data_IF_656550749118
#
_entry.id   IF_656550749118
#
_cell.length_a   1.000
_cell.length_b   1.000
_cell.length_c   1.000
_cell.angle_alpha   90.00
_cell.angle_beta   90.00
_cell.angle_gamma   90.00
#
_symmetry.space_group_name_H-M   'P 1'
#
loop_
_entity.id
_entity.type
_entity.pdbx_description
1 polymer ?
#
# COMPACT_ATOMS: atom_id res chain seq x y z
N UNK A 1 -0.61 -7.41 13.19
CA UNK A 1 -1.09 -6.89 11.54
C UNK A 1 -2.40 -6.21 11.55
N UNK A 2 -3.10 -6.56 12.34
CA UNK A 2 -4.85 -6.19 11.85
C UNK A 2 -4.65 -4.98 12.21
N UNK A 3 -3.87 -3.84 12.99
CA UNK A 3 -4.14 -2.68 13.82
C UNK A 3 -3.05 -1.41 13.08
N UNK A 4 -2.15 -2.16 11.99
CA UNK A 4 -1.37 -1.95 10.99
C UNK A 4 -2.35 -1.64 9.77
N UNK A 5 -2.94 -2.52 9.10
CA UNK A 5 -3.66 -2.57 7.42
C UNK A 5 -4.77 -1.48 8.07
N UNK A 6 -5.59 -1.57 9.48
CA UNK A 6 -6.86 -0.50 9.73
C UNK A 6 -6.10 1.20 9.84
N UNK A 7 -5.30 1.54 9.82
CA UNK A 7 -4.69 2.30 9.85
C UNK A 7 -4.40 3.20 8.65
N UNK A 8 -4.53 2.04 7.80
CA UNK A 8 -4.61 2.95 6.14
C UNK A 8 -5.78 3.37 5.80
N UNK A 9 -7.12 3.24 6.55
CA UNK A 9 -8.40 3.51 6.41
C UNK A 9 -8.78 4.63 7.11
N UNK A 10 -7.83 5.13 8.49
CA UNK A 10 -8.23 6.26 9.10
C UNK A 10 -8.41 7.72 8.26
N UNK A 11 -9.37 8.37 8.21
CA UNK A 11 -9.28 9.44 7.74
C UNK A 11 -8.69 10.68 7.72
N UNK A 12 -7.97 10.57 8.75
CA UNK A 12 -6.42 12.01 9.24
C UNK A 12 -5.38 11.28 8.57
N UNK A 13 -5.17 10.11 8.37
CA UNK A 13 -3.87 9.19 8.12
C UNK A 13 -3.15 8.39 9.61
N UNK A 14 -2.60 7.56 9.46
CA UNK A 14 -2.50 6.15 10.16
C UNK A 14 -2.13 6.70 11.70
N UNK A 15 -1.23 7.65 11.63
CA UNK A 15 -0.59 8.30 12.90
C UNK A 15 -1.31 8.10 14.18
N UNK A 16 -2.47 8.66 14.13
CA UNK A 16 -3.26 8.32 15.33
C UNK A 16 -3.49 6.84 15.48
N UNK A 17 -4.30 5.94 14.32
CA UNK A 17 -4.62 4.93 14.88
C UNK A 17 -3.18 4.20 15.09
N UNK A 18 -1.90 4.26 14.75
CA UNK A 18 -0.34 3.53 14.95
C UNK A 18 -0.34 4.36 16.60
N UNK A 19 -0.25 5.57 17.29
CA UNK A 19 -0.34 5.99 18.14
C UNK A 19 -1.41 4.82 19.28
N UNK A 20 -2.40 4.54 18.96
CA UNK A 20 -3.49 4.17 19.81
C UNK A 20 -3.03 2.80 19.98
N UNK A 21 -2.95 2.09 18.75
CA UNK A 21 -2.66 0.28 18.70
C UNK A 21 -1.45 0.36 18.45
N UNK A 22 -0.70 0.82 18.10
CA UNK A 22 0.60 0.01 17.77
C UNK A 22 1.89 1.07 18.67
N UNK A 23 1.94 1.63 19.51
CA UNK A 23 2.36 2.38 20.47
C UNK A 23 4.04 2.35 19.95
N UNK A 24 4.59 1.23 19.63
CA UNK A 24 5.98 0.95 19.19
C UNK A 24 5.98 1.34 17.16
N UNK A 25 5.51 1.70 16.77
CA UNK A 25 5.40 1.98 15.66
C UNK A 25 5.17 3.26 15.20
N UNK A 26 6.20 3.75 14.37
CA UNK A 26 6.59 4.87 13.83
C UNK A 26 5.84 5.28 12.37
N UNK A 27 5.18 5.89 12.00
CA UNK A 27 4.69 6.23 11.19
C UNK A 27 6.04 7.37 10.13
N UNK A 28 6.17 6.93 8.75
CA UNK A 28 7.44 7.41 7.93
C UNK A 28 6.73 8.71 7.01
N UNK A 29 6.15 8.06 5.93
CA UNK A 29 5.59 8.50 5.22
C UNK A 29 4.49 7.51 4.23
N UNK A 30 3.61 8.51 3.31
CA UNK A 30 2.50 7.99 2.86
C UNK A 30 2.32 8.55 1.35
N UNK A 31 1.52 7.83 0.59
CA UNK A 31 1.27 8.08 -0.77
C UNK A 31 -0.28 7.74 -1.04
N UNK A 32 -0.81 8.67 -1.76
CA UNK A 32 -1.86 8.88 -1.95
C UNK A 32 -2.27 9.11 -3.48
N UNK A 33 -2.51 8.69 -4.18
CA UNK A 33 -3.08 8.53 -5.68
C UNK A 33 -4.39 8.76 -6.62
N UNK A 34 -4.81 9.02 -7.04
CA UNK A 34 -5.73 9.11 -8.36
C UNK A 34 -5.16 7.48 -9.19
N UNK A 35 -6.28 6.56 -8.99
CA UNK A 35 -5.30 5.01 -9.63
C UNK A 35 -6.93 5.04 -10.18
N UNK A 36 -6.82 3.88 -11.77
CA UNK A 36 -7.49 3.54 -12.52
C UNK A 36 -8.13 4.80 -13.26
N UNK A 37 -7.18 5.59 -13.99
CA UNK A 37 -8.07 6.87 -14.85
C UNK A 37 -9.21 6.19 -15.77
N UNK A 38 -9.21 4.96 -16.29
CA UNK A 38 -10.76 4.90 -17.12
C UNK A 38 -11.89 4.44 -16.22
N UNK A 39 -11.44 4.48 -15.11
CA UNK A 39 -13.27 4.27 -13.99
C UNK A 39 -13.57 5.74 -13.32
N UNK A 40 -14.64 5.27 -12.74
CA UNK A 40 -15.02 6.57 -11.88
C UNK A 40 -13.64 6.76 -10.73
N UNK A 41 -13.77 8.48 -10.51
CA UNK A 41 -12.26 8.47 -9.57
C UNK A 41 -12.14 7.68 -7.96
N UNK A 42 -11.01 7.10 -8.47
CA UNK A 42 -11.00 5.99 -7.55
C UNK A 42 -9.14 6.52 -6.71
N UNK A 43 -9.32 6.13 -5.35
CA UNK A 43 -8.29 6.93 -4.68
C UNK A 43 -7.25 5.52 -4.27
N UNK A 44 -5.82 5.14 -4.57
CA UNK A 44 -5.04 4.39 -4.21
C UNK A 44 -4.45 4.86 -3.02
N UNK A 45 -4.19 3.96 -1.65
CA UNK A 45 -3.56 4.63 -0.46
C UNK A 45 -2.87 3.28 0.12
N UNK A 46 -1.24 4.01 -0.03
CA UNK A 46 -0.14 2.99 1.35
C UNK A 46 0.15 4.03 2.21
N UNK A 47 1.07 3.18 2.96
CA UNK A 47 1.58 4.14 4.16
C UNK A 47 3.15 2.62 4.22
N UNK A 48 4.31 3.67 4.37
CA UNK A 48 5.68 3.37 5.47
C UNK A 48 5.87 3.53 6.85
N UNK A 49 6.16 2.59 7.79
CA UNK A 49 6.29 2.65 9.12
C UNK A 49 7.66 1.97 9.59
N UNK A 50 8.04 1.87 10.61
CA UNK A 50 8.64 0.99 10.94
C UNK A 50 8.54 1.04 12.85
N UNK A 51 9.10 -0.31 13.00
CA UNK A 51 9.34 -0.29 14.89
C UNK A 51 10.64 -1.02 14.92
N UNK A 52 11.23 -0.13 15.83
CA UNK A 52 12.78 0.02 16.28
C UNK A 52 12.40 -1.87 17.09
N UNK A 53 11.63 -1.81 17.83
CA UNK A 53 11.53 -2.79 18.81
C UNK A 53 11.11 -4.38 18.47
N UNK A 54 11.05 -4.32 16.79
CA UNK A 54 10.57 -5.44 16.70
C UNK A 54 11.44 -6.18 14.98
N UNK A 55 12.49 -5.06 14.92
CA UNK A 55 13.60 -4.47 13.95
C UNK A 55 12.44 -4.85 12.48
N UNK A 56 11.94 -4.07 12.44
CA UNK A 56 10.44 -3.89 11.05
C UNK A 56 10.38 -2.77 10.96
N UNK A 57 10.42 -2.75 9.14
CA UNK A 57 9.85 -1.88 8.39
C UNK A 57 8.47 -2.38 7.97
N UNK A 58 7.34 -1.59 7.92
CA UNK A 58 5.80 -1.91 7.53
C UNK A 58 5.41 -0.94 6.62
N UNK A 59 5.09 -1.60 5.17
CA UNK A 59 4.28 -1.22 3.92
C UNK A 59 3.07 -1.62 4.10
N UNK A 60 2.26 -0.93 4.09
CA UNK A 60 0.91 -0.98 4.45
C UNK A 60 0.03 -0.29 2.95
N UNK A 61 -0.83 -1.34 2.37
CA UNK A 61 -1.59 -1.01 1.26
C UNK A 61 -3.23 -1.35 1.59
N UNK A 62 -3.97 -0.10 1.24
CA UNK A 62 -4.93 0.20 1.64
C UNK A 62 -6.03 -0.63 0.05
N UNK A 63 -7.02 -1.59 0.54
CA UNK A 63 -7.24 -2.00 -0.27
C UNK A 63 -8.87 -1.12 -0.66
N UNK A 64 -9.76 -1.71 -1.59
CA UNK A 64 -10.91 -1.36 -2.08
C UNK A 64 -11.64 -1.05 -0.94
N UNK A 65 -12.38 0.29 -0.82
CA UNK A 65 -12.98 1.38 0.14
C UNK A 65 -14.55 1.35 -0.52
N UNK A 66 -14.96 0.92 -1.68
CA UNK A 66 -15.97 1.10 -2.33
C UNK A 66 -16.64 -0.21 -2.94
N UNK A 67 -18.03 -0.27 -3.39
CA UNK A 67 -18.74 -1.56 -4.26
C UNK A 67 -18.34 -2.07 -5.33
N UNK A 68 -18.27 -0.03 -6.19
CA UNK A 68 -17.90 0.16 -7.03
C UNK A 68 -16.60 -0.22 -7.74
N UNK A 69 -15.17 0.11 -7.00
CA UNK A 69 -14.23 -0.63 -7.35
C UNK A 69 -13.84 -2.10 -7.25
N UNK A 70 -15.16 -2.63 -6.05
CA UNK A 70 -15.17 -4.32 -6.03
C UNK A 70 -15.88 -4.70 -7.39
N UNK A 71 -16.53 -4.15 -8.15
CA UNK A 71 -17.28 -4.71 -9.26
C UNK A 71 -16.30 -4.31 -10.15
N UNK A 72 -15.65 -3.15 -10.76
CA UNK A 72 -14.22 -2.86 -11.72
C UNK A 72 -13.31 -3.83 -11.52
N UNK A 73 -13.12 -4.26 -9.92
CA UNK A 73 -11.88 -5.35 -9.70
C UNK A 73 -12.41 -6.55 -10.52
N UNK A 74 -13.33 -6.60 -10.82
CA UNK A 74 -13.98 -8.07 -11.19
C UNK A 74 -14.76 -8.35 -12.73
N UNK A 75 -14.60 -6.94 -12.92
CA UNK A 75 -14.46 -6.76 -14.63
C UNK A 75 -12.99 -6.83 -14.89
N UNK A 76 -12.23 -6.15 -14.88
CA UNK A 76 -11.03 -6.28 -15.22
C UNK A 76 -10.11 -7.80 -14.92
N UNK A 77 -10.80 -8.09 -13.88
CA UNK A 77 -10.18 -9.84 -13.96
C UNK A 77 -10.50 -10.44 -14.89
N UNK A 78 -11.61 -10.31 -15.57
CA UNK A 78 -12.02 -11.23 -16.56
C UNK A 78 -11.25 -10.23 -18.04
N UNK A 79 -11.17 -9.41 -18.03
CA UNK A 79 -10.85 -8.44 -19.28
C UNK A 79 -9.06 -8.66 -19.77
N UNK A 80 -8.34 -7.95 -18.63
CA UNK A 80 -7.10 -7.72 -18.70
C UNK A 80 -6.40 -7.91 -18.32
N UNK A 81 -4.79 -8.82 -18.46
CA UNK A 81 -3.58 -8.98 -17.53
C UNK A 81 -2.90 -8.33 -17.97
N UNK A 82 -1.85 -8.14 -17.32
CA UNK A 82 -0.35 -7.78 -16.84
C UNK A 82 0.67 -8.65 -16.91
N UNK A 83 1.48 -9.69 -17.59
CA UNK A 83 2.92 -10.30 -17.92
C UNK A 83 2.95 -9.78 -16.85
N UNK A 84 4.23 -10.79 -15.71
CA UNK A 84 4.40 -10.81 -14.47
C UNK A 84 5.44 -11.20 -14.68
N UNK A 85 7.14 -10.39 -15.38
CA UNK A 85 7.89 -11.04 -15.69
C UNK A 85 7.84 -12.36 -16.01
N UNK A 86 8.68 -13.57 -16.15
CA UNK A 86 8.60 -14.79 -17.03
C UNK A 86 7.48 -15.80 -15.77
N UNK A 87 6.55 -15.24 -14.68
CA UNK A 87 5.82 -16.13 -13.86
C UNK A 87 4.24 -15.73 -14.58
N UNK A 88 4.04 -15.64 -15.60
CA UNK A 88 2.39 -15.58 -15.99
C UNK A 88 1.71 -13.97 -16.08
N UNK A 89 0.82 -14.61 -15.58
CA UNK A 89 0.02 -12.94 -15.55
C UNK A 89 -0.54 -12.47 -13.71
N UNK A 90 -0.38 -11.24 -13.87
CA UNK A 90 -1.38 -10.37 -12.96
C UNK A 90 -2.28 -9.41 -13.42
N UNK A 91 -3.82 -9.33 -12.84
CA UNK A 91 -4.25 -8.70 -12.92
C UNK A 91 -4.49 -6.66 -13.15
N UNK A 92 -4.80 -6.34 -14.44
CA UNK A 92 -3.97 -5.17 -14.57
C UNK A 92 -4.57 -3.93 -14.13
N UNK A 93 -5.68 -4.11 -13.08
CA UNK A 93 -5.90 -3.09 -12.28
C UNK A 93 -4.68 -3.07 -10.85
N UNK A 94 -4.59 -4.36 -10.42
CA UNK A 94 -3.83 -4.72 -8.91
C UNK A 94 -2.52 -4.09 -9.48
N UNK A 95 -1.77 -4.33 -10.64
CA UNK A 95 -0.80 -3.90 -10.95
C UNK A 95 -0.44 -2.54 -11.13
N UNK A 96 -1.55 -2.13 -11.64
CA UNK A 96 -1.30 -0.34 -12.51
C UNK A 96 -1.27 0.24 -10.58
N UNK A 97 -2.14 -0.21 -10.26
CA UNK A 97 -2.86 0.43 -8.70
C UNK A 97 -1.21 0.25 -7.46
N UNK A 98 -0.97 -0.82 -7.91
CA UNK A 98 0.83 -0.90 -6.86
C UNK A 98 2.08 0.22 -7.50
N UNK A 99 1.77 0.05 -9.29
CA UNK A 99 2.70 0.31 -9.76
C UNK A 99 2.75 2.38 -9.71
N UNK A 100 1.51 2.74 -9.40
CA UNK A 100 1.16 4.12 -9.00
C UNK A 100 1.80 4.51 -7.93
N UNK A 101 1.06 4.07 -6.73
CA UNK A 101 1.74 4.07 -5.74
C UNK A 101 3.09 3.89 -5.35
N UNK A 102 4.08 2.63 -6.16
CA UNK A 102 5.14 2.42 -5.77
C UNK A 102 6.13 3.76 -6.39
N UNK A 103 5.96 4.21 -7.42
CA UNK A 103 6.32 5.34 -8.25
C UNK A 103 5.82 6.58 -7.82
N UNK A 104 4.58 7.18 -7.24
CA UNK A 104 4.64 8.34 -6.09
C UNK A 104 5.18 8.10 -5.04
N UNK A 105 6.56 7.27 -4.12
CA UNK A 105 7.10 7.45 -3.74
C UNK A 105 7.46 6.31 -2.98
N UNK A 106 6.37 5.06 -2.23
CA UNK A 106 6.80 3.81 -2.05
C UNK A 106 8.02 3.37 -2.20
N UNK A 107 8.98 3.45 -2.97
CA UNK A 107 9.81 2.56 -3.61
C UNK A 107 11.08 3.26 -3.02
N UNK A 108 10.89 4.98 -3.29
CA UNK A 108 12.34 5.70 -2.28
C UNK A 108 11.92 5.49 -1.45
N UNK A 109 10.54 5.41 -0.04
CA UNK A 109 10.54 5.36 1.25
C UNK A 109 11.00 4.26 1.47
N UNK A 110 10.94 3.18 0.72
CA UNK A 110 11.63 1.49 1.48
C UNK A 110 12.80 1.65 1.06
N UNK A 111 13.22 2.06 -0.24
CA UNK A 111 14.80 2.06 -0.01
C UNK A 111 15.18 3.21 1.22
N UNK A 112 14.58 4.46 1.50
CA UNK A 112 15.37 5.19 2.36
C UNK A 112 15.25 4.20 3.71
N UNK A 113 14.31 3.83 4.44
CA UNK A 113 14.05 2.94 5.27
C UNK A 113 14.80 1.67 5.02
N UNK A 114 15.12 1.20 4.37
CA UNK A 114 15.71 0.05 4.19
C UNK A 114 17.76 0.24 3.92
N UNK A 115 17.90 1.70 3.59
CA UNK A 115 19.50 2.33 4.01
C UNK A 115 19.78 2.56 5.44
N UNK A 116 18.21 3.35 6.36
CA UNK A 116 18.51 2.98 7.46
C UNK A 116 18.56 2.31 8.41
N UNK A 117 17.92 1.24 8.12
CA UNK A 117 18.02 0.24 9.12
C UNK A 117 18.03 -1.07 8.07
N UNK A 118 19.42 -1.29 8.01
CA UNK A 118 19.93 -2.68 7.05
C UNK A 118 19.39 -4.08 7.65
N UNK A 119 19.20 -4.74 8.80
CA UNK A 119 19.22 -5.35 9.46
C UNK A 119 17.17 -5.08 10.01
N UNK A 120 16.28 -4.44 9.54
CA UNK A 120 14.85 -4.94 9.78
C UNK A 120 14.39 -5.37 8.77
N UNK A 121 13.68 -6.39 8.92
CA UNK A 121 12.70 -7.12 7.70
C UNK A 121 11.80 -6.11 7.63
N UNK A 122 10.86 -6.59 6.20
CA UNK A 122 10.14 -6.34 5.80
C UNK A 122 8.84 -6.97 6.14
N UNK A 123 7.27 -6.22 6.66
CA UNK A 123 6.46 -6.47 6.75
C UNK A 123 5.53 -5.84 5.60
N UNK A 124 4.75 -6.71 4.61
CA UNK A 124 3.55 -6.07 3.78
C UNK A 124 2.41 -6.61 3.74
#
# INVERSE_FOLDING_TARGET
>A
MTPLIAAGYAPKGPQDCLKNQAATVQFYKDANVTCFPEGPETTCYAYTAFDSSKKVIILSFRGTTTLLQTIEEIEEYFKHKTPFFDHGFVFKYFYDGFMDLWNAGIESQVRSLKYNYPDYSIWV
#
